data_IF_643500045733
#
_entry.id   IF_643500045733
#
_cell.length_a   1.000
_cell.length_b   1.000
_cell.length_c   1.000
_cell.angle_alpha   90.00
_cell.angle_beta   90.00
_cell.angle_gamma   90.00
#
_symmetry.space_group_name_H-M   'P 1'
#
loop_
_entity.id
_entity.type
_entity.pdbx_description
1 polymer ?
#
# COMPACT_ATOMS: atom_id res chain seq x y z
N UNK A 1 -43.11 -8.80 13.13
CA UNK A 1 -41.58 -8.23 14.23
C UNK A 1 -41.72 -6.99 13.35
N UNK A 2 -41.81 -5.77 13.87
CA UNK A 2 -41.11 -4.60 13.36
C UNK A 2 -39.61 -4.52 12.83
N UNK A 3 -39.29 -4.80 12.05
CA UNK A 3 -37.48 -4.80 11.97
C UNK A 3 -37.00 -3.82 11.43
N UNK A 4 -36.35 -2.75 11.72
CA UNK A 4 -35.57 -1.54 10.80
C UNK A 4 -33.87 -2.09 10.65
N UNK A 5 -33.38 -0.54 9.47
CA UNK A 5 -32.28 -1.04 9.24
C UNK A 5 -31.11 -0.27 10.75
N UNK A 6 -31.50 -0.27 11.69
CA UNK A 6 -30.75 0.41 12.97
C UNK A 6 -30.86 -0.53 13.78
N UNK A 7 -31.61 -1.70 13.67
CA UNK A 7 -31.74 -2.91 14.77
C UNK A 7 -30.69 -4.10 14.83
N UNK A 8 -30.20 -4.16 16.07
CA UNK A 8 -29.30 -5.61 16.15
C UNK A 8 -30.01 -6.93 17.08
N UNK A 9 -30.06 -7.60 16.43
CA UNK A 9 -30.80 -9.44 16.47
C UNK A 9 -29.55 -10.27 16.40
N UNK A 10 -29.86 -10.82 17.43
CA UNK A 10 -28.79 -12.48 18.01
C UNK A 10 -29.70 -12.98 18.36
N UNK A 11 -29.39 -14.73 17.10
CA UNK A 11 -30.06 -15.61 16.96
C UNK A 11 -29.28 -16.29 18.76
N UNK A 12 -30.19 -16.50 19.18
CA UNK A 12 -29.34 -17.51 20.60
C UNK A 12 -30.73 -18.68 20.75
N UNK A 13 -31.58 -19.23 19.67
CA UNK A 13 -32.64 -19.60 20.04
C UNK A 13 -32.25 -21.51 20.52
N UNK A 14 -31.10 -22.20 20.30
CA UNK A 14 -30.71 -23.25 20.22
C UNK A 14 -31.19 -24.21 19.31
N UNK A 15 -32.65 -24.42 19.02
CA UNK A 15 -33.37 -25.51 18.59
C UNK A 15 -33.74 -24.43 17.37
N UNK A 16 -34.13 -23.49 17.21
CA UNK A 16 -34.71 -22.41 15.72
C UNK A 16 -33.79 -21.52 15.13
N UNK A 17 -32.47 -22.07 15.21
CA UNK A 17 -31.36 -21.01 14.89
C UNK A 17 -31.71 -21.23 13.42
N UNK A 18 -31.66 -22.04 12.67
CA UNK A 18 -31.73 -22.15 11.06
C UNK A 18 -32.91 -21.60 10.99
N UNK A 19 -34.28 -21.93 10.94
CA UNK A 19 -35.69 -21.23 10.73
C UNK A 19 -35.38 -20.09 11.01
N UNK A 20 -34.70 -19.79 12.04
CA UNK A 20 -34.62 -17.96 12.79
C UNK A 20 -33.59 -17.14 11.56
N UNK A 21 -32.54 -17.80 11.73
CA UNK A 21 -31.44 -17.65 10.48
C UNK A 21 -32.47 -16.97 9.01
N UNK A 22 -32.99 -18.19 8.34
CA UNK A 22 -33.61 -18.15 7.19
C UNK A 22 -34.54 -16.94 7.48
N UNK A 23 -34.89 -16.32 7.97
CA UNK A 23 -36.09 -15.31 7.87
C UNK A 23 -34.96 -14.25 8.02
N UNK A 24 -34.41 -13.92 8.52
CA UNK A 24 -33.58 -12.67 8.96
C UNK A 24 -32.23 -12.39 8.17
N UNK A 25 -31.77 -13.36 7.79
CA UNK A 25 -30.58 -13.35 6.65
C UNK A 25 -31.09 -12.19 5.64
N UNK A 26 -32.05 -12.14 5.08
CA UNK A 26 -32.91 -11.69 3.72
C UNK A 26 -33.17 -10.22 3.93
N UNK A 27 -33.23 -9.95 5.71
CA UNK A 27 -33.80 -8.27 6.44
C UNK A 27 -32.67 -7.17 6.14
N UNK A 28 -33.25 -6.19 5.98
CA UNK A 28 -31.81 -5.11 6.02
C UNK A 28 -31.34 -4.59 7.68
N UNK A 29 -30.77 -5.37 8.16
CA UNK A 29 -30.74 -5.08 9.73
C UNK A 29 -29.19 -4.39 9.64
N UNK A 30 -28.99 -3.48 10.48
CA UNK A 30 -27.58 -3.33 11.26
C UNK A 30 -26.75 -4.63 11.54
N UNK A 31 -27.41 -5.41 12.15
CA UNK A 31 -26.23 -6.02 12.37
C UNK A 31 -26.85 -7.42 13.21
N UNK A 32 -26.22 -8.82 12.95
CA UNK A 32 -27.10 -10.04 12.66
C UNK A 32 -26.17 -10.76 13.27
N UNK A 33 -26.05 -11.57 14.37
CA UNK A 33 -25.36 -12.80 15.40
C UNK A 33 -26.19 -13.84 15.00
N UNK A 34 -25.30 -14.58 15.46
CA UNK A 34 -25.94 -16.13 15.77
C UNK A 34 -24.43 -16.82 16.66
N UNK A 35 -25.24 -17.12 18.28
CA UNK A 35 -24.29 -17.63 18.71
C UNK A 35 -24.71 -19.02 18.79
N UNK A 36 -23.74 -19.66 18.01
CA UNK A 36 -23.64 -21.15 17.97
C UNK A 36 -22.25 -21.69 17.51
N UNK A 37 -21.49 -22.74 17.88
CA UNK A 37 -20.48 -23.53 17.79
C UNK A 37 -19.83 -22.99 16.51
N UNK A 38 -18.41 -23.20 16.61
CA UNK A 38 -18.08 -23.15 14.97
C UNK A 38 -18.59 -24.14 13.50
N UNK A 39 -18.48 -25.27 13.91
CA UNK A 39 -19.42 -26.69 13.20
C UNK A 39 -20.70 -26.09 13.24
N UNK A 40 -21.27 -25.84 13.86
CA UNK A 40 -22.88 -25.18 13.39
C UNK A 40 -22.76 -24.50 12.41
N UNK A 41 -22.06 -23.18 12.58
CA UNK A 41 -22.13 -22.41 11.56
C UNK A 41 -21.40 -22.58 10.68
N UNK A 42 -20.88 -23.81 10.23
CA UNK A 42 -20.26 -24.08 8.78
C UNK A 42 -21.54 -25.05 7.97
N UNK A 43 -22.42 -25.84 8.53
CA UNK A 43 -23.55 -26.41 8.59
C UNK A 43 -24.08 -25.36 7.99
N UNK A 44 -24.76 -24.31 8.83
CA UNK A 44 -25.87 -23.41 8.42
C UNK A 44 -25.45 -22.75 6.79
N UNK A 45 -24.02 -22.09 7.07
CA UNK A 45 -23.73 -21.40 5.78
C UNK A 45 -23.48 -22.13 4.43
N UNK A 46 -23.20 -23.80 4.74
CA UNK A 46 -23.84 -24.35 3.69
C UNK A 46 -25.24 -24.82 3.40
N UNK A 47 -26.32 -25.12 3.80
CA UNK A 47 -27.03 -25.08 3.80
C UNK A 47 -27.74 -23.85 3.19
N UNK A 48 -27.21 -22.89 3.71
CA UNK A 48 -28.00 -21.10 3.24
C UNK A 48 -27.72 -21.01 1.24
N UNK A 49 -26.11 -21.60 1.08
CA UNK A 49 -25.46 -21.50 0.27
C UNK A 49 -26.25 -22.61 -1.14
N UNK A 50 -26.49 -23.43 -0.41
CA UNK A 50 -27.20 -24.67 -1.22
C UNK A 50 -28.82 -24.14 -1.54
N UNK A 51 -28.93 -23.14 -0.71
CA UNK A 51 -30.53 -22.57 -0.92
C UNK A 51 -30.32 -21.03 -2.12
N UNK A 52 -29.08 -20.94 -2.48
CA UNK A 52 -29.21 -19.78 -3.70
C UNK A 52 -29.12 -18.06 -2.38
N UNK A 53 -28.79 -18.43 -1.22
CA UNK A 53 -28.48 -16.83 -0.90
C UNK A 53 -26.57 -16.59 -0.95
N UNK A 54 -27.14 -14.99 -1.60
CA UNK A 54 -25.59 -14.90 -2.22
C UNK A 54 -24.62 -14.40 -0.69
N UNK A 55 -23.50 -14.40 -1.41
CA UNK A 55 -22.20 -14.72 -0.63
C UNK A 55 -22.17 -13.15 0.16
N UNK A 56 -22.70 -12.23 -0.20
CA UNK A 56 -23.07 -10.96 0.20
C UNK A 56 -23.55 -10.57 1.74
N UNK A 57 -24.70 -11.49 1.28
CA UNK A 57 -25.53 -11.09 2.54
C UNK A 57 -25.34 -12.34 3.43
N UNK A 58 -24.47 -13.53 3.35
CA UNK A 58 -23.54 -14.20 4.19
C UNK A 58 -22.48 -13.53 4.91
N UNK A 59 -21.73 -12.44 4.07
CA UNK A 59 -20.82 -11.54 4.69
C UNK A 59 -21.44 -10.75 5.97
N UNK A 60 -22.56 -10.78 5.92
CA UNK A 60 -23.11 -9.72 7.08
C UNK A 60 -23.08 -10.50 8.25
N UNK A 61 -23.40 -11.90 8.56
CA UNK A 61 -23.32 -12.86 9.26
C UNK A 61 -22.25 -12.75 10.09
N UNK A 62 -22.74 -12.45 11.47
CA UNK A 62 -21.56 -12.24 13.01
C UNK A 62 -21.43 -13.65 13.31
N UNK A 63 -20.89 -15.05 13.07
CA UNK A 63 -21.06 -16.06 13.66
C UNK A 63 -19.82 -17.36 13.50
N UNK A 64 -19.48 -17.71 14.80
CA UNK A 64 -19.80 -17.47 15.79
C UNK A 64 -19.87 -15.87 15.96
N UNK A 65 -21.27 -15.47 17.34
CA UNK A 65 -21.31 -13.78 17.47
C UNK A 65 -20.18 -14.29 19.13
N UNK A 66 -19.10 -13.41 19.40
CA UNK A 66 -18.68 -12.55 20.27
C UNK A 66 -17.11 -12.44 19.83
N UNK A 67 -15.93 -11.83 20.65
CA UNK A 67 -14.85 -11.49 20.51
C UNK A 67 -14.14 -12.88 21.51
N UNK A 68 -13.59 -13.22 20.14
CA UNK A 68 -12.49 -14.40 20.82
C UNK A 68 -11.42 -14.00 22.05
N UNK A 69 -11.81 -14.12 22.91
CA UNK A 69 -11.52 -13.39 24.63
C UNK A 69 -11.37 -15.07 25.21
N UNK A 70 -11.27 -16.22 25.02
CA UNK A 70 -11.85 -17.49 25.60
C UNK A 70 -12.86 -17.90 26.05
N UNK A 71 -14.09 -17.19 26.33
CA UNK A 71 -15.28 -17.03 26.87
C UNK A 71 -15.54 -18.35 26.92
N UNK A 72 -16.12 -18.95 28.27
CA UNK A 72 -16.53 -20.61 28.57
C UNK A 72 -17.63 -20.14 29.00
N UNK A 73 -17.70 -19.46 30.35
CA UNK A 73 -19.43 -18.90 31.39
C UNK A 73 -20.07 -17.97 30.08
N UNK A 74 -21.42 -18.63 30.60
CA UNK A 74 -22.48 -17.40 30.04
C UNK A 74 -22.49 -15.90 30.24
N UNK A 75 -21.63 -15.68 31.40
CA UNK A 75 -21.29 -13.92 31.75
C UNK A 75 -20.49 -13.84 30.58
N UNK A 76 -19.27 -14.60 30.26
CA UNK A 76 -18.10 -14.00 29.84
C UNK A 76 -18.67 -14.22 28.21
N UNK A 77 -19.48 -14.88 27.66
CA UNK A 77 -19.51 -15.14 26.49
C UNK A 77 -20.55 -13.91 26.11
N UNK A 78 -21.35 -13.62 27.47
CA UNK A 78 -22.46 -12.56 27.54
C UNK A 78 -21.30 -10.89 27.46
N UNK A 79 -20.43 -10.91 27.79
CA UNK A 79 -19.43 -9.65 27.91
C UNK A 79 -18.48 -9.69 26.12
N UNK A 80 -18.71 -10.90 25.71
CA UNK A 80 -17.83 -11.19 24.39
C UNK A 80 -18.38 -10.41 23.11
N UNK A 81 -19.67 -10.91 23.30
CA UNK A 81 -21.25 -10.74 22.57
C UNK A 81 -21.55 -9.05 22.50
N UNK A 82 -21.73 -8.23 24.09
CA UNK A 82 -21.53 -7.05 24.14
C UNK A 82 -20.64 -6.13 23.44
N UNK A 83 -19.07 -6.32 24.13
CA UNK A 83 -18.05 -6.00 23.34
C UNK A 83 -18.33 -5.65 21.29
N UNK A 84 -18.70 -6.81 20.97
CA UNK A 84 -18.76 -7.14 19.35
C UNK A 84 -19.69 -6.30 19.17
N UNK A 85 -21.34 -6.21 19.71
CA UNK A 85 -22.02 -4.93 19.63
C UNK A 85 -21.72 -3.68 19.40
N UNK A 86 -21.07 -3.04 20.67
CA UNK A 86 -20.48 -1.78 20.67
C UNK A 86 -19.57 -1.27 19.54
N UNK A 87 -18.50 -2.42 19.08
CA UNK A 87 -17.73 -2.02 18.07
C UNK A 87 -18.66 -1.66 16.89
N UNK A 88 -19.81 -2.58 16.40
CA UNK A 88 -20.09 -2.20 15.29
C UNK A 88 -21.19 -1.10 15.52
N UNK A 89 -22.16 -0.71 16.50
CA UNK A 89 -22.37 0.25 16.92
C UNK A 89 -21.51 1.73 17.17
N UNK A 90 -20.31 1.65 16.99
CA UNK A 90 -19.59 2.72 17.12
C UNK A 90 -18.55 2.78 16.14
N UNK A 91 -18.34 1.96 15.03
CA UNK A 91 -18.13 2.06 13.81
C UNK A 91 -16.61 2.03 13.85
N UNK A 92 -16.39 1.25 14.74
CA UNK A 92 -14.78 1.25 15.59
C UNK A 92 -14.36 -0.32 14.70
N UNK A 93 -12.61 -0.01 14.78
CA UNK A 93 -12.20 -1.14 14.23
C UNK A 93 -12.13 -2.45 15.24
N UNK A 94 -11.77 -2.02 16.58
CA UNK A 94 -11.95 -3.18 17.80
C UNK A 94 -10.92 -3.47 17.59
N UNK A 95 -10.16 -4.49 18.47
CA UNK A 95 -9.36 -5.32 19.07
C UNK A 95 -8.67 -4.60 20.41
N UNK A 96 -7.36 -5.30 20.95
CA UNK A 96 -6.52 -4.68 21.85
C UNK A 96 -6.59 -3.04 21.78
N UNK A 97 -6.43 -2.31 23.03
CA UNK A 97 -5.89 -0.72 23.11
C UNK A 97 -4.26 -1.11 23.39
N UNK A 98 -4.13 -2.03 23.27
CA UNK A 98 -2.36 -2.37 23.53
C UNK A 98 -1.48 -2.06 22.09
N UNK A 99 -2.61 -2.70 20.87
CA UNK A 99 -2.12 -2.11 19.75
C UNK A 99 -2.55 -0.95 19.44
N UNK A 100 -2.58 0.48 19.78
CA UNK A 100 -2.07 1.73 20.02
C UNK A 100 -1.08 1.80 19.36
N UNK A 101 -1.00 2.08 17.92
CA UNK A 101 0.37 2.04 17.44
C UNK A 101 1.37 3.89 18.10
N UNK A 102 0.58 4.43 18.94
CA UNK A 102 0.95 5.73 19.79
C UNK A 102 1.58 5.05 21.07
N UNK A 103 1.11 4.16 21.44
CA UNK A 103 1.80 3.07 22.53
C UNK A 103 2.98 2.22 22.16
N UNK A 104 2.69 1.22 21.69
CA UNK A 104 3.40 0.58 20.60
C UNK A 104 3.81 0.35 19.25
N UNK A 105 5.12 0.79 19.02
CA UNK A 105 5.46 1.16 17.84
C UNK A 105 6.47 -0.24 17.17
N UNK A 106 6.59 -1.13 17.88
CA UNK A 106 6.77 -2.37 17.24
C UNK A 106 6.66 -3.18 15.24
N UNK A 107 5.77 -2.38 15.19
CA UNK A 107 5.60 -3.00 13.84
C UNK A 107 5.52 -1.37 12.97
N UNK A 108 5.63 -0.37 13.13
CA UNK A 108 5.73 0.70 12.55
C UNK A 108 6.81 1.09 11.27
N UNK A 109 6.92 1.07 10.40
CA UNK A 109 7.66 1.33 9.35
C UNK A 109 7.29 2.46 8.70
N UNK A 110 8.81 3.51 8.56
CA UNK A 110 8.49 4.70 8.02
C UNK A 110 9.05 4.28 6.36
N UNK A 111 8.51 4.70 5.33
CA UNK A 111 9.55 4.99 3.98
C UNK A 111 9.17 6.27 3.84
N UNK A 112 10.57 6.23 3.90
CA UNK A 112 11.31 7.72 2.60
C UNK A 112 11.02 7.40 1.17
N UNK A 113 10.56 7.97 0.64
CA UNK A 113 9.95 7.91 -1.33
C UNK A 113 8.33 7.49 -1.16
N UNK A 114 7.91 7.85 -2.32
CA UNK A 114 6.44 6.80 -2.17
C UNK A 114 6.34 6.91 -4.02
N UNK A 115 7.59 6.62 -4.45
CA UNK A 115 7.36 6.39 -6.05
C UNK A 115 6.70 4.73 -5.84
N UNK A 116 7.16 4.05 -7.05
CA UNK A 116 6.47 2.90 -7.72
C UNK A 116 7.32 1.51 -7.16
N UNK A 117 8.61 1.62 -6.87
CA UNK A 117 9.59 0.89 -6.18
C UNK A 117 9.00 0.59 -4.57
N UNK A 118 8.51 1.87 -4.16
CA UNK A 118 8.48 2.57 -3.11
C UNK A 118 7.08 1.75 -2.43
N UNK A 119 6.10 1.93 -3.81
CA UNK A 119 5.28 1.08 -3.56
C UNK A 119 4.06 -0.19 -3.31
N UNK A 120 5.47 -0.68 -3.93
CA UNK A 120 5.36 -2.46 -3.69
C UNK A 120 6.15 -2.71 -2.48
N UNK A 121 6.65 -1.72 -1.58
CA UNK A 121 7.32 -2.18 -0.42
C UNK A 121 6.10 -2.05 0.68
N UNK A 122 5.30 -0.99 0.31
CA UNK A 122 4.77 -0.68 1.48
C UNK A 122 3.24 -1.15 1.57
N UNK A 123 2.69 -1.81 0.21
CA UNK A 123 1.64 -3.02 -0.36
C UNK A 123 2.07 -3.93 0.58
N UNK A 124 3.64 -4.67 0.31
CA UNK A 124 4.09 -6.50 1.17
C UNK A 124 3.82 -5.88 2.33
N UNK A 125 4.42 -5.15 3.37
CA UNK A 125 4.51 -4.43 4.88
C UNK A 125 3.10 -4.63 5.30
N UNK A 126 2.52 -3.59 4.14
CA UNK A 126 0.72 -3.48 5.02
C UNK A 126 0.25 -5.04 4.81
N UNK A 127 0.21 -5.68 4.10
CA UNK A 127 -0.38 -7.09 3.63
C UNK A 127 0.24 -8.06 4.89
N UNK A 128 1.49 -7.71 5.26
CA UNK A 128 1.91 -8.53 6.52
C UNK A 128 1.54 -8.39 7.65
N UNK A 129 0.80 -6.87 7.40
CA UNK A 129 0.49 -6.53 9.17
C UNK A 129 1.41 -5.71 10.00
N UNK A 130 2.46 -5.05 9.00
CA UNK A 130 2.92 -3.90 9.50
C UNK A 130 2.23 -2.32 9.22
N UNK A 131 2.51 -1.41 9.96
CA UNK A 131 1.77 0.09 9.98
C UNK A 131 2.91 0.88 9.57
N UNK A 132 2.55 0.82 7.73
CA UNK A 132 3.03 1.82 7.36
C UNK A 132 3.24 3.23 7.10
N UNK A 133 3.41 4.10 7.15
CA UNK A 133 4.12 5.37 7.03
C UNK A 133 4.68 5.60 6.09
N UNK A 134 4.28 6.95 4.96
CA UNK A 134 5.39 6.91 3.85
C UNK A 134 5.60 9.22 3.74
N UNK A 135 7.06 9.16 3.77
CA UNK A 135 7.25 10.68 3.76
C UNK A 135 7.97 10.65 1.95
N UNK A 136 7.37 11.52 1.86
CA UNK A 136 7.86 12.42 0.01
C UNK A 136 8.15 13.84 0.78
N UNK A 137 8.16 14.57 -0.88
CA UNK A 137 8.77 15.79 -1.23
C UNK A 137 6.92 16.41 -1.41
N UNK A 138 6.49 17.48 -1.70
CA UNK A 138 5.34 18.07 -1.86
C UNK A 138 5.15 17.75 -3.58
N UNK A 139 5.37 17.89 -4.12
CA UNK A 139 5.72 17.68 -5.62
C UNK A 139 6.59 16.33 -5.97
N UNK A 140 6.28 14.97 -5.97
CA UNK A 140 7.49 13.72 -5.95
C UNK A 140 6.83 13.88 -7.97
N UNK A 141 8.11 13.11 -8.18
CA UNK A 141 8.73 12.93 -9.63
C UNK A 141 8.08 11.58 -10.08
N UNK A 142 7.36 10.72 -9.57
CA UNK A 142 6.81 9.31 -9.86
C UNK A 142 6.55 9.51 -11.40
N UNK A 143 6.92 8.65 -12.52
CA UNK A 143 6.01 8.67 -13.50
C UNK A 143 4.88 7.37 -13.79
N UNK A 144 5.76 6.45 -13.05
CA UNK A 144 4.32 5.02 -12.81
C UNK A 144 3.51 5.75 -11.96
N UNK A 145 2.28 6.97 -12.33
CA UNK A 145 1.64 7.25 -11.28
C UNK A 145 0.57 6.86 -10.73
N UNK A 146 -0.18 5.91 -11.82
CA UNK A 146 -1.29 4.74 -11.51
C UNK A 146 -0.95 3.45 -10.55
N UNK A 147 0.62 3.82 -10.48
CA UNK A 147 1.08 2.41 -9.14
C UNK A 147 2.18 2.72 -8.32
N UNK A 148 1.48 4.15 -8.12
CA UNK A 148 2.82 5.16 -7.29
C UNK A 148 1.98 6.23 -5.85
N UNK A 149 1.92 5.20 -4.64
CA UNK A 149 1.67 6.53 -3.91
C UNK A 149 1.97 7.67 -3.75
N UNK A 150 2.59 8.03 -4.12
CA UNK A 150 3.01 9.39 -4.40
C UNK A 150 2.03 10.36 -5.31
N UNK A 151 1.38 9.61 -5.85
CA UNK A 151 -0.17 10.46 -6.72
C UNK A 151 -1.09 11.15 -5.46
N UNK A 152 -0.85 10.23 -4.41
CA UNK A 152 -1.83 11.23 -3.16
C UNK A 152 -1.50 12.41 -2.56
N UNK A 153 -0.06 13.17 -3.12
CA UNK A 153 0.35 14.17 -2.49
C UNK A 153 -0.72 15.50 -3.81
N UNK A 154 -0.81 14.96 -4.74
CA UNK A 154 -1.53 15.36 -5.93
C UNK A 154 -3.16 15.50 -5.26
N UNK A 155 -3.89 14.26 -6.08
CA UNK A 155 -5.44 13.80 -5.49
C UNK A 155 -5.68 13.89 -3.88
N UNK A 156 -4.65 14.10 -2.92
CA UNK A 156 -5.44 14.15 -1.15
C UNK A 156 -5.21 12.44 -1.25
N UNK A 157 -5.43 11.23 -1.92
CA UNK A 157 -5.61 10.18 -2.15
C UNK A 157 -5.61 9.32 -3.33
N UNK A 158 -4.82 8.13 -2.84
CA UNK A 158 -4.71 7.03 -4.44
C UNK A 158 -5.00 5.59 -3.57
N UNK A 159 -4.92 5.23 -4.42
CA UNK A 159 -5.71 3.29 -4.36
C UNK A 159 -4.54 2.72 -5.04
N UNK A 160 -3.90 1.70 -4.54
CA UNK A 160 -2.72 1.00 -6.05
C UNK A 160 -3.16 -0.90 -5.15
N UNK A 161 -3.58 -1.68 -6.04
CA UNK A 161 -3.93 -3.02 -5.68
C UNK A 161 -4.74 -3.36 -4.44
N UNK A 162 -5.84 -2.51 -4.01
CA UNK A 162 -6.92 -2.34 -3.53
C UNK A 162 -6.35 -2.05 -1.75
N UNK A 163 -5.11 -1.58 -2.02
CA UNK A 163 -4.76 -0.19 -0.69
C UNK A 163 -4.71 0.78 -0.64
N UNK A 164 -5.32 1.74 -0.13
CA UNK A 164 -5.48 3.06 -0.19
C UNK A 164 -4.09 3.68 0.22
N UNK A 165 -3.82 5.25 0.29
CA UNK A 165 -3.11 6.00 0.86
C UNK A 165 -3.71 7.22 0.68
N UNK A 166 -3.43 7.79 1.82
CA UNK A 166 -3.92 9.17 2.27
C UNK A 166 -2.96 10.48 2.33
N UNK A 167 -2.64 11.67 2.07
CA UNK A 167 -2.11 12.77 2.35
C UNK A 167 -2.90 13.26 3.56
N UNK A 168 -1.58 13.29 4.61
CA UNK A 168 -1.92 13.49 5.96
C UNK A 168 -0.93 15.06 6.15
N UNK A 169 -1.38 16.11 7.31
CA UNK A 169 -1.29 17.02 7.26
C UNK A 169 -0.32 17.22 8.51
N UNK A 170 -0.52 16.19 9.55
CA UNK A 170 0.29 16.18 10.36
C UNK A 170 0.23 14.85 11.12
N UNK A 171 1.67 14.53 11.91
CA UNK A 171 1.45 13.18 12.18
C UNK A 171 0.69 12.46 13.22
N UNK A 172 0.01 13.19 13.93
CA UNK A 172 -1.74 12.89 14.39
C UNK A 172 -2.81 11.97 13.34
N UNK A 173 -2.79 13.09 12.48
CA UNK A 173 -3.54 12.52 11.33
C UNK A 173 -3.20 11.28 10.62
N UNK A 174 -1.73 11.29 10.46
CA UNK A 174 -1.33 10.14 10.26
C UNK A 174 -1.71 8.82 11.00
N UNK A 175 -0.83 8.70 12.42
CA UNK A 175 -1.68 7.83 12.94
C UNK A 175 -3.60 7.86 13.05
N UNK A 176 -4.04 8.62 12.74
CA UNK A 176 -5.87 8.10 12.70
C UNK A 176 -6.04 7.65 10.87
N UNK A 177 -4.74 8.34 9.96
CA UNK A 177 -5.36 7.31 8.59
C UNK A 177 -4.74 5.90 8.95
N UNK A 178 -3.73 5.12 9.76
CA UNK A 178 -3.25 4.31 9.71
C UNK A 178 -4.15 3.36 10.86
N UNK A 179 -5.30 3.97 11.75
CA UNK A 179 -6.15 3.34 12.16
C UNK A 179 -7.48 2.71 11.40
N UNK A 180 -7.67 3.70 10.50
CA UNK A 180 -8.68 3.52 9.27
C UNK A 180 -8.26 2.17 7.81
N UNK A 181 -6.58 1.77 8.83
CA UNK A 181 -6.55 0.85 8.03
C UNK A 181 -5.69 1.18 6.76
N UNK A 182 -5.22 2.62 6.14
CA UNK A 182 -4.85 3.28 4.95
C UNK A 182 -3.44 3.81 5.17
N UNK A 183 -3.00 3.79 4.40
CA UNK A 183 -1.30 4.23 4.28
C UNK A 183 -1.43 5.91 4.55
N UNK A 184 -0.64 6.31 5.43
CA UNK A 184 -0.59 8.00 5.24
C UNK A 184 0.67 8.22 4.69
N UNK A 185 0.49 9.46 4.10
CA UNK A 185 1.80 10.22 3.15
C UNK A 185 2.09 11.58 4.01
N UNK A 186 3.07 12.23 4.01
CA UNK A 186 3.56 13.09 5.13
C UNK A 186 4.59 13.68 3.93
N UNK A 187 4.34 14.97 3.47
CA UNK A 187 5.32 16.01 3.31
C UNK A 187 6.19 16.51 4.01
N UNK A 188 7.52 15.56 3.73
CA UNK A 188 8.57 15.86 5.08
C UNK A 188 10.19 15.47 3.87
N UNK A 189 10.41 16.16 3.28
CA UNK A 189 11.47 16.29 2.28
C UNK A 189 12.90 15.88 3.27
N UNK A 190 12.93 16.48 4.34
CA UNK A 190 14.17 16.71 5.54
C UNK A 190 13.42 15.23 6.99
N UNK A 191 12.65 14.73 6.67
CA UNK A 191 12.44 13.79 7.55
C UNK A 191 12.28 13.82 9.52
N UNK A 192 11.68 15.24 9.29
CA UNK A 192 11.83 16.05 10.61
C UNK A 192 10.38 15.22 11.25
N UNK A 193 9.71 14.77 11.18
CA UNK A 193 8.69 13.79 11.64
C UNK A 193 8.93 12.45 12.24
N UNK A 194 10.40 12.28 12.17
CA UNK A 194 11.17 11.02 12.65
C UNK A 194 11.02 10.86 14.70
N UNK A 195 11.57 12.15 14.85
CA UNK A 195 11.30 12.67 16.37
C UNK A 195 10.07 12.37 16.89
N UNK A 196 8.64 12.36 16.25
CA UNK A 196 7.85 12.23 16.47
C UNK A 196 7.36 11.04 16.35
N UNK A 197 7.22 10.13 15.18
CA UNK A 197 6.91 9.18 14.92
C UNK A 197 7.79 8.19 15.73
N UNK A 198 8.88 8.10 15.51
CA UNK A 198 10.10 7.00 16.05
C UNK A 198 9.79 5.63 15.95
N UNK A 199 9.64 5.26 14.35
CA UNK A 199 9.76 4.30 13.89
C UNK A 199 10.46 2.84 14.69
N UNK A 200 9.95 1.64 14.67
CA UNK A 200 11.21 0.80 14.64
C UNK A 200 11.84 0.35 13.42
N UNK A 201 11.70 0.99 12.59
CA UNK A 201 11.85 0.51 10.88
C UNK A 201 11.98 1.77 10.07
N UNK A 202 13.21 2.04 9.66
CA UNK A 202 12.99 3.42 8.08
C UNK A 202 13.25 2.35 7.42
N UNK A 203 12.93 2.57 5.98
CA UNK A 203 12.97 2.39 4.57
C UNK A 203 13.57 3.50 3.95
N UNK A 204 14.65 3.37 2.99
CA UNK A 204 14.84 4.40 2.05
C UNK A 204 14.52 4.03 0.76
N UNK A 205 13.24 4.40 0.49
CA UNK A 205 13.07 3.80 -1.04
C UNK A 205 13.25 4.71 -2.01
N UNK A 206 13.64 6.20 -2.04
CA UNK A 206 13.84 7.45 -2.83
C UNK A 206 14.39 6.63 -3.62
N UNK A 207 15.65 5.76 -4.08
CA UNK A 207 16.15 5.61 -5.40
C UNK A 207 16.87 6.81 -5.77
N UNK A 208 17.56 7.69 -4.97
CA UNK A 208 18.21 8.52 -5.69
C UNK A 208 19.58 8.28 -6.25
N UNK A 209 20.21 7.25 -6.12
CA UNK A 209 21.64 6.18 -6.64
C UNK A 209 22.73 6.67 -5.70
N UNK A 210 22.12 7.74 -4.75
CA UNK A 210 23.28 8.39 -3.71
C UNK A 210 22.78 8.32 -2.81
N UNK A 211 24.01 8.39 -1.42
CA UNK A 211 22.97 8.84 -0.29
C UNK A 211 22.70 10.38 -0.02
N UNK A 212 21.34 10.88 -0.02
CA UNK A 212 20.63 12.20 0.52
C UNK A 212 20.57 11.83 2.01
N UNK A 213 21.39 11.63 2.68
CA UNK A 213 21.49 11.89 3.94
C UNK A 213 20.44 10.61 5.00
N UNK A 214 19.76 9.39 4.44
CA UNK A 214 20.03 8.50 5.19
C UNK A 214 20.93 8.27 6.20
N UNK A 215 20.89 7.78 7.25
CA UNK A 215 21.83 7.39 8.28
C UNK A 215 21.49 6.09 8.84
N UNK A 216 22.21 4.98 9.49
CA UNK A 216 21.64 4.00 10.22
C UNK A 216 21.02 4.08 11.63
N UNK A 217 21.18 5.55 12.30
CA UNK A 217 20.61 6.36 13.70
C UNK A 217 19.15 6.59 13.59
N UNK A 218 18.24 6.78 11.99
CA UNK A 218 17.00 7.24 11.89
C UNK A 218 15.74 6.45 12.46
N UNK A 219 16.39 5.25 12.52
CA UNK A 219 15.37 4.31 13.67
C UNK A 219 16.74 3.42 14.22
N UNK A 220 15.78 2.27 14.94
CA UNK A 220 16.71 0.97 15.20
C UNK A 220 17.32 0.04 14.37
N UNK A 221 16.44 0.33 13.18
CA UNK A 221 16.90 -0.59 11.90
C UNK A 221 16.35 0.28 10.93
N UNK A 222 17.37 0.57 10.28
CA UNK A 222 17.46 0.90 8.80
C UNK A 222 17.46 0.22 7.44
N UNK A 223 17.00 0.26 6.43
CA UNK A 223 17.12 -0.54 5.52
C UNK A 223 17.12 0.47 3.80
N UNK A 224 17.91 0.44 3.30
CA UNK A 224 18.02 1.24 2.19
C UNK A 224 17.71 0.35 0.71
N UNK A 225 17.62 1.05 -0.49
CA UNK A 225 17.20 0.48 -1.64
C UNK A 225 18.09 0.75 -2.59
N UNK A 226 19.18 -0.33 -3.23
CA UNK A 226 19.62 -0.32 -4.36
C UNK A 226 21.21 0.82 -3.86
N UNK A 227 21.88 1.07 -5.28
CA UNK A 227 23.19 1.90 -5.32
C UNK A 227 23.19 2.94 -3.89
N UNK A 228 24.01 3.66 -3.73
CA UNK A 228 24.45 4.79 -3.17
C UNK A 228 24.63 4.66 -1.84
N UNK A 229 24.26 3.30 -0.44
CA UNK A 229 24.71 3.00 0.26
C UNK A 229 25.77 2.34 1.11
N UNK A 230 25.80 2.11 1.72
CA UNK A 230 26.94 1.17 2.57
C UNK A 230 26.74 0.12 3.50
N UNK A 231 26.19 -0.79 3.96
CA UNK A 231 25.41 -1.68 4.38
C UNK A 231 25.95 -1.97 6.04
N UNK A 232 25.88 -1.60 7.40
CA UNK A 232 26.50 -1.63 8.34
C UNK A 232 27.14 -0.10 8.46
N UNK A 233 27.71 0.84 7.78
CA UNK A 233 27.78 2.13 7.72
C UNK A 233 26.32 3.05 7.68
N UNK A 234 25.91 3.33 6.94
CA UNK A 234 24.80 4.26 6.68
C UNK A 234 23.56 3.49 6.91
N UNK A 235 23.62 2.11 6.76
CA UNK A 235 22.22 1.64 7.06
C UNK A 235 22.47 -0.21 7.83
N UNK A 236 21.49 -0.47 8.44
CA UNK A 236 21.88 -2.23 8.72
C UNK A 236 21.54 -2.67 7.23
N UNK A 237 21.15 -2.60 6.55
CA UNK A 237 21.16 -3.61 5.23
C UNK A 237 20.29 -2.74 3.83
N UNK A 238 21.27 -3.49 3.43
CA UNK A 238 20.41 -2.99 1.30
C UNK A 238 20.30 -3.36 0.66
N UNK A 239 19.67 -3.55 0.01
CA UNK A 239 18.47 -4.37 -0.87
C UNK A 239 19.20 -4.19 -2.21
N UNK A 240 19.36 -4.90 -2.95
CA UNK A 240 19.91 -5.37 -4.53
C UNK A 240 18.44 -4.46 -5.48
N UNK A 241 18.83 -3.50 -6.26
CA UNK A 241 18.01 -3.51 -6.90
C UNK A 241 18.37 -3.24 -8.40
N UNK A 242 19.23 -3.74 -9.05
CA UNK A 242 20.13 -4.22 -10.78
C UNK A 242 18.95 -5.32 -11.04
N UNK A 243 18.41 -5.48 -12.09
CA UNK A 243 17.88 -6.57 -12.46
C UNK A 243 18.79 -7.80 -13.15
N UNK A 244 18.85 -8.98 -12.42
CA UNK A 244 19.12 -9.76 -12.78
C UNK A 244 19.50 -11.54 -11.90
N UNK A 245 20.36 -11.85 -11.52
CA UNK A 245 20.28 -13.37 -10.40
C UNK A 245 20.40 -12.65 -9.10
N UNK A 246 21.28 -11.11 -8.43
CA UNK A 246 21.31 -10.55 -7.67
C UNK A 246 19.90 -10.04 -7.12
N UNK A 247 18.41 -9.74 -8.27
CA UNK A 247 17.64 -8.69 -7.73
C UNK A 247 16.96 -9.64 -6.41
N UNK A 248 17.12 -8.27 -5.64
CA UNK A 248 16.01 -8.84 -4.24
C UNK A 248 17.08 -9.38 -3.09
N UNK A 249 18.33 -9.28 -3.06
CA UNK A 249 19.24 -10.02 -2.24
C UNK A 249 19.83 -8.61 -1.06
N UNK A 250 19.38 -9.53 -0.07
CA UNK A 250 19.67 -8.49 0.97
C UNK A 250 20.90 -8.24 1.80
N UNK A 251 21.65 -7.81 2.01
CA UNK A 251 23.27 -6.95 1.74
C UNK A 251 23.39 -6.28 3.14
N UNK A 252 23.94 -7.27 4.52
CA UNK A 252 23.97 -7.13 5.61
C UNK A 252 25.44 -6.10 5.85
N UNK A 253 26.64 -5.86 5.07
CA UNK A 253 27.80 -5.51 4.96
C UNK A 253 27.93 -5.11 3.00
N UNK A 254 28.81 -3.68 3.16
CA UNK A 254 29.00 -3.45 1.74
C UNK A 254 28.12 -2.64 1.02
N UNK A 255 27.95 -2.90 -0.25
CA UNK A 255 27.19 -2.33 -1.24
C UNK A 255 26.55 -3.31 -1.71
N UNK A 256 25.56 -2.16 -2.62
CA UNK A 256 24.87 -3.14 -3.77
C UNK A 256 25.66 -3.17 -5.08
N UNK A 257 25.72 -3.22 -6.22
CA UNK A 257 25.84 -2.59 -7.70
C UNK A 257 26.02 -1.54 -7.80
N UNK A 258 26.69 -0.75 -9.19
CA UNK A 258 26.68 0.46 -9.21
C UNK A 258 25.62 0.52 -10.06
N UNK A 259 25.32 2.04 -9.90
CA UNK A 259 23.88 2.24 -11.02
C UNK A 259 24.58 2.12 -12.18
N UNK A 260 24.21 1.48 -13.08
CA UNK A 260 24.60 1.59 -15.06
C UNK A 260 24.29 2.53 -15.55
N UNK A 261 23.18 3.38 -14.95
CA UNK A 261 22.56 4.24 -15.90
C UNK A 261 22.01 3.48 -17.40
N UNK A 262 21.75 2.47 -17.22
CA UNK A 262 21.11 1.74 -18.88
C UNK A 262 19.81 1.45 -18.08
N UNK A 263 18.21 1.48 -18.94
CA UNK A 263 17.25 1.26 -18.34
C UNK A 263 16.93 -0.03 -18.38
N UNK A 264 16.42 -1.32 -18.18
CA UNK A 264 15.67 -2.47 -18.23
C UNK A 264 15.43 -2.60 -19.93
N UNK A 265 15.77 -3.47 -20.09
CA UNK A 265 15.51 -4.40 -21.63
C UNK A 265 13.77 -4.67 -21.81
N UNK A 266 12.98 -3.97 -22.76
CA UNK A 266 11.96 -4.36 -23.15
C UNK A 266 11.55 -4.54 -24.74
N UNK A 267 11.33 -5.82 -24.94
CA UNK A 267 10.81 -6.34 -26.46
C UNK A 267 12.51 -5.71 -27.14
N UNK A 268 13.58 -5.43 -26.69
CA UNK A 268 14.63 -5.02 -27.25
C UNK A 268 15.05 -3.74 -27.55
N UNK A 269 14.25 -3.04 -25.98
CA UNK A 269 14.72 -1.46 -26.43
C UNK A 269 14.70 -1.26 -25.29
N UNK A 270 15.83 -0.46 -24.89
CA UNK A 270 16.65 0.05 -23.50
C UNK A 270 16.54 1.56 -23.80
N UNK A 271 16.97 2.09 -23.95
CA UNK A 271 16.89 3.70 -23.60
C UNK A 271 15.67 4.91 -24.59
N UNK A 272 15.45 4.00 -26.17
CA UNK A 272 14.34 4.80 -26.65
C UNK A 272 13.11 4.32 -26.22
N UNK A 273 13.01 3.73 -24.90
CA UNK A 273 11.13 3.71 -24.49
C UNK A 273 11.28 4.89 -23.10
N UNK A 274 12.46 5.57 -23.28
CA UNK A 274 12.42 6.30 -21.87
C UNK A 274 12.68 8.12 -22.71
N UNK A 275 11.39 8.65 -22.26
CA UNK A 275 10.80 9.74 -22.88
C UNK A 275 11.50 11.07 -21.40
N UNK A 276 12.48 12.14 -22.19
CA UNK A 276 13.49 12.94 -21.52
C UNK A 276 12.65 14.44 -21.81
N UNK A 277 13.12 15.24 -21.28
CA UNK A 277 12.61 16.55 -21.39
C UNK A 277 13.48 17.31 -22.40
N UNK A 278 12.74 17.44 -23.67
CA UNK A 278 13.83 18.50 -24.50
C UNK A 278 14.03 19.71 -24.32
N UNK A 279 13.61 20.30 -23.15
CA UNK A 279 13.75 21.97 -23.16
C UNK A 279 13.64 22.07 -21.36
N UNK A 280 14.00 23.01 -20.76
CA UNK A 280 13.58 23.39 -19.46
C UNK A 280 11.69 24.19 -19.38
N UNK A 281 11.15 23.72 -18.36
CA UNK A 281 9.49 24.11 -18.47
C UNK A 281 8.90 23.33 -17.75
N UNK A 282 7.31 23.58 -17.61
CA UNK A 282 6.32 23.13 -17.37
C UNK A 282 5.81 22.20 -17.79
N UNK A 283 5.59 20.62 -17.79
CA UNK A 283 5.26 20.16 -18.03
C UNK A 283 4.15 19.95 -18.56
N UNK A 284 3.05 20.01 -19.84
CA UNK A 284 2.20 20.31 -20.33
C UNK A 284 1.35 18.85 -20.83
N UNK A 285 0.73 17.79 -20.05
CA UNK A 285 0.51 16.31 -20.62
C UNK A 285 -0.39 16.59 -22.19
N UNK A 286 -0.36 16.20 -23.31
CA UNK A 286 -1.10 15.50 -24.02
C UNK A 286 -1.70 14.66 -24.59
N UNK A 287 -1.72 13.41 -23.70
CA UNK A 287 -1.95 11.99 -23.58
C UNK A 287 -2.01 11.78 -22.26
N UNK A 288 -3.04 10.25 -21.97
CA UNK A 288 -2.80 9.79 -20.83
C UNK A 288 -2.04 8.44 -20.43
N UNK A 289 -1.79 8.29 -19.16
CA UNK A 289 -1.37 6.99 -18.66
C UNK A 289 -2.36 5.61 -19.81
N UNK A 290 -1.43 4.74 -20.45
CA UNK A 290 -2.68 3.64 -20.73
C UNK A 290 -2.85 4.04 -22.27
N UNK A 291 -2.76 4.82 -22.80
CA UNK A 291 -3.02 5.71 -24.16
C UNK A 291 -1.94 4.99 -25.38
N UNK A 292 -2.55 4.94 -26.45
CA UNK A 292 -1.42 4.06 -27.54
C UNK A 292 -0.82 5.40 -28.14
N UNK A 293 0.52 5.43 -28.17
CA UNK A 293 1.09 6.81 -29.65
C UNK A 293 1.51 5.88 -30.61
N UNK A 294 1.59 6.53 -31.35
CA UNK A 294 2.80 6.26 -32.48
C UNK A 294 4.37 7.09 -32.13
N UNK A 295 5.38 6.32 -32.97
CA UNK A 295 6.66 7.11 -33.13
C UNK A 295 6.16 8.58 -34.04
N UNK A 296 6.93 9.30 -33.01
CA UNK A 296 6.53 10.70 -33.95
C UNK A 296 5.50 11.81 -33.35
N UNK A 297 4.13 11.24 -32.53
CA UNK A 297 3.12 11.76 -31.89
C UNK A 297 4.06 12.60 -30.80
N UNK A 298 2.86 13.83 -30.64
CA UNK A 298 3.13 14.85 -29.74
C UNK A 298 2.15 14.38 -28.19
N UNK A 299 3.38 13.91 -27.26
CA UNK A 299 3.07 13.26 -25.58
C UNK A 299 2.72 13.88 -24.47
N UNK A 300 3.49 15.10 -25.04
CA UNK A 300 3.73 16.56 -23.70
C UNK A 300 4.17 17.75 -24.58
N UNK A 301 4.36 18.59 -23.82
CA UNK A 301 5.24 19.55 -23.70
C UNK A 301 5.75 20.26 -22.81
N UNK A 302 6.80 20.73 -22.69
CA UNK A 302 7.82 21.51 -21.73
C UNK A 302 7.95 22.81 -22.04
N UNK A 303 7.07 23.41 -21.55
CA UNK A 303 7.11 24.75 -21.60
C UNK A 303 6.26 25.06 -23.37
N UNK A 304 6.68 25.52 -24.49
CA UNK A 304 6.40 25.77 -25.28
C UNK A 304 6.85 24.39 -26.48
N UNK A 305 7.77 23.69 -25.93
CA UNK A 305 8.29 22.54 -27.00
C UNK A 305 7.59 21.16 -26.74
N UNK A 306 7.71 21.01 -28.21
CA UNK A 306 7.23 20.10 -28.15
C UNK A 306 7.74 18.43 -27.46
N UNK A 307 6.95 17.54 -26.54
CA UNK A 307 7.86 16.33 -26.34
C UNK A 307 7.41 15.11 -27.74
N UNK A 308 7.86 14.32 -27.95
CA UNK A 308 7.96 13.55 -28.97
C UNK A 308 8.03 12.18 -28.44
N UNK A 309 6.90 11.33 -28.71
CA UNK A 309 6.77 10.03 -28.77
C UNK A 309 8.57 9.04 -29.34
N UNK A 310 9.40 8.49 -28.88
CA UNK A 310 10.60 7.76 -29.59
C UNK A 310 10.23 6.60 -29.74
N UNK A 311 9.42 6.35 -29.94
CA UNK A 311 8.45 5.01 -30.04
C UNK A 311 7.12 4.59 -30.46
N UNK A 312 6.64 4.19 -31.38
CA UNK A 312 5.15 3.55 -31.12
C UNK A 312 5.04 2.72 -29.82
N UNK A 313 3.90 2.40 -28.92
CA UNK A 313 3.51 1.67 -27.62
C UNK A 313 2.59 2.44 -26.77
N UNK A 314 2.32 1.76 -25.74
CA UNK A 314 1.54 2.61 -24.62
C UNK A 314 2.21 3.15 -23.50
N UNK A 315 1.57 4.67 -23.58
CA UNK A 315 2.29 5.49 -22.49
C UNK A 315 1.87 4.81 -20.79
N UNK A 316 3.81 4.24 -20.30
CA UNK A 316 3.02 3.38 -18.81
C UNK A 316 3.24 4.44 -18.36
N UNK A 317 4.17 5.88 -18.23
CA UNK A 317 4.64 6.36 -17.36
C UNK A 317 4.43 7.81 -17.84
N UNK A 318 4.18 8.64 -16.95
CA UNK A 318 3.89 9.74 -17.37
C UNK A 318 4.21 11.21 -16.37
N UNK A 319 5.18 11.99 -15.76
CA UNK A 319 5.28 12.89 -14.99
C UNK A 319 3.70 13.62 -14.94
N UNK A 320 3.45 14.05 -13.57
CA UNK A 320 2.51 14.89 -13.09
C UNK A 320 2.45 16.05 -14.18
N UNK A 321 1.39 16.49 -14.43
CA UNK A 321 0.95 18.02 -15.25
C UNK A 321 1.24 18.50 -14.19
N UNK A 322 2.05 20.25 -14.84
CA UNK A 322 2.28 21.15 -14.14
C UNK A 322 3.91 20.77 -13.02
N UNK A 323 4.13 19.90 -13.23
CA UNK A 323 5.94 20.24 -12.80
C UNK A 323 6.74 20.56 -13.80
N UNK A 324 7.82 21.46 -13.16
CA UNK A 324 8.69 21.76 -13.72
C UNK A 324 9.82 21.18 -13.75
N UNK A 325 10.44 21.27 -14.52
CA UNK A 325 11.45 20.17 -15.33
C UNK A 325 12.59 20.80 -15.87
N UNK A 326 13.78 20.11 -15.85
CA UNK A 326 15.10 20.47 -16.16
C UNK A 326 15.32 19.31 -17.54
N UNK A 327 15.90 20.25 -18.42
CA UNK A 327 16.44 19.60 -19.80
C UNK A 327 16.92 18.30 -19.51
N UNK A 328 16.80 17.14 -20.33
CA UNK A 328 16.84 15.44 -19.74
C UNK A 328 16.33 15.00 -19.17
N UNK A 329 15.70 15.82 -17.99
CA UNK A 329 14.89 14.68 -16.41
C UNK A 329 13.60 13.73 -17.48
N UNK A 330 13.81 12.57 -17.13
CA UNK A 330 13.10 11.64 -17.50
C UNK A 330 11.57 11.79 -16.63
N UNK A 331 11.15 11.99 -18.02
CA UNK A 331 9.23 12.39 -17.48
C UNK A 331 8.47 11.38 -17.79
N UNK A 332 8.82 10.27 -18.86
CA UNK A 332 7.99 8.79 -19.26
C UNK A 332 8.92 8.05 -19.71
N UNK A 333 7.57 6.98 -19.53
CA UNK A 333 8.15 5.70 -20.55
C UNK A 333 7.28 5.66 -21.35
N UNK A 334 7.51 4.73 -22.37
CA UNK A 334 6.83 4.39 -23.24
C UNK A 334 6.81 2.40 -23.25
N UNK A 335 5.94 1.88 -23.51
CA UNK A 335 6.14 -0.10 -23.35
C UNK A 335 5.43 -0.02 -24.41
N UNK A 336 6.51 -0.67 -25.64
CA UNK A 336 6.73 -0.53 -26.86
C UNK A 336 5.68 -1.94 -27.32
N UNK A 337 5.10 -2.93 -26.13
CA UNK A 337 4.40 -4.19 -26.13
C UNK A 337 2.85 -3.83 -26.57
N UNK A 338 2.53 -2.33 -26.56
CA UNK A 338 1.17 -1.72 -26.89
C UNK A 338 -0.17 -2.35 -25.65
N UNK A 339 -0.90 -2.85 -26.38
CA UNK A 339 -1.79 -3.16 -25.50
C UNK A 339 -2.08 -4.46 -24.85
N UNK A 340 -0.36 -5.07 -24.59
CA UNK A 340 -0.37 -6.07 -23.56
C UNK A 340 0.71 -5.66 -22.87
N UNK A 341 1.07 -4.16 -22.34
CA UNK A 341 1.68 -3.22 -21.15
C UNK A 341 0.76 -3.38 -20.03
N UNK A 342 1.38 -3.41 -19.20
CA UNK A 342 0.65 -3.46 -17.36
C UNK A 342 0.98 -1.91 -17.55
N UNK A 343 0.27 -1.12 -17.16
CA UNK A 343 0.56 0.12 -16.80
C UNK A 343 -0.16 0.60 -15.20
N UNK A 344 -0.81 -0.38 -14.75
CA UNK A 344 -1.72 -0.70 -13.73
C UNK A 344 -1.42 -1.00 -12.08
N UNK A 345 -0.22 -1.96 -12.37
CA UNK A 345 0.11 -3.23 -11.74
C UNK A 345 1.92 -2.70 -10.98
N UNK A 346 2.16 -2.87 -9.72
CA UNK A 346 3.27 -2.81 -9.40
C UNK A 346 3.86 -4.15 -10.17
N UNK A 347 5.42 -3.42 -10.44
CA UNK A 347 6.10 -4.28 -11.08
C UNK A 347 6.85 -6.14 -10.40
N UNK A 348 7.15 -6.67 -11.15
CA UNK A 348 7.52 -7.90 -10.70
C UNK A 348 9.34 -7.38 -9.68
N UNK A 349 9.82 -6.23 -10.00
CA UNK A 349 10.99 -5.79 -9.50
C UNK A 349 10.71 -5.82 -8.12
N UNK A 350 9.60 -4.43 -8.23
CA UNK A 350 9.23 -3.54 -6.90
C UNK A 350 8.79 -4.97 -6.10
N UNK A 351 8.19 -6.26 -6.69
CA UNK A 351 7.66 -7.22 -5.77
C UNK A 351 8.62 -8.08 -4.97
N UNK A 352 10.10 -8.31 -5.79
CA UNK A 352 10.99 -8.76 -5.28
C UNK A 352 11.91 -8.36 -4.90
N UNK A 353 12.27 -6.99 -4.59
CA UNK A 353 12.52 -5.80 -3.81
C UNK A 353 11.79 -5.86 -2.46
N UNK A 354 10.20 -5.87 -2.77
CA UNK A 354 9.64 -5.82 -1.42
C UNK A 354 9.63 -6.77 -0.22
N UNK A 355 9.72 -8.32 -0.88
CA UNK A 355 10.05 -9.70 -0.53
C UNK A 355 11.54 -9.09 0.27
N UNK A 356 12.31 -8.90 -0.21
CA UNK A 356 13.62 -8.40 0.41
C UNK A 356 13.60 -7.48 1.47
N UNK A 357 12.86 -6.91 1.47
CA UNK A 357 13.06 -5.58 2.46
C UNK A 357 12.40 -6.02 3.74
N UNK A 358 10.48 -7.43 3.44
CA UNK A 358 10.47 -7.82 4.38
C UNK A 358 11.31 -9.05 5.46
N UNK A 359 12.25 -9.54 4.34
CA UNK A 359 12.96 -10.71 5.28
C UNK A 359 14.00 -9.82 5.69
N UNK A 360 14.69 -8.68 5.77
CA UNK A 360 15.42 -8.14 6.14
C UNK A 360 15.29 -7.35 7.10
N UNK A 361 13.97 -6.87 7.33
CA UNK A 361 12.57 -5.98 8.73
C UNK A 361 12.24 -7.28 9.82
N UNK A 362 12.36 -8.47 9.21
CA UNK A 362 11.95 -9.64 10.04
C UNK A 362 13.29 -9.99 10.83
N UNK A 363 14.40 -10.39 9.86
CA UNK A 363 15.40 -10.59 10.37
C UNK A 363 15.98 -10.02 11.58
N UNK A 364 16.36 -8.55 11.31
CA UNK A 364 16.92 -7.13 11.95
C UNK A 364 15.67 -7.16 13.25
N UNK A 365 14.27 -6.99 13.37
CA UNK A 365 13.63 -7.48 14.04
C UNK A 365 13.16 -7.87 15.39
N UNK A 366 14.11 -9.54 15.14
CA UNK A 366 14.77 -10.40 16.27
C UNK A 366 15.47 -10.18 16.81
N UNK A 367 16.15 -8.96 16.81
CA UNK A 367 17.35 -8.80 17.72
C UNK A 367 16.39 -7.35 18.72
#
# INVERSE_FOLDING_TARGET
MNIDPANFVIIATNNQDCEALNVLIEQPLRYLGLLASRRKVQTFTQQLRQRGVEDEKLARLHAPVGYNIGAETPEEIAISVLAELLQVRNQSAGGLMKNDIRLTRDKLVVIRGAGDIATGVALRLFHAGFQVIMLDIAQPTAIRRTVAFAQAMFDGKTCVEGVTACLANDVNEAFDIINRGEIPLLVDPETRSLEQLKPRFLVDAILAKQNLGTHRNMAPFTVALGPGFNAGQDCDAVIETNRGHALGRVIYQGYTHPNTGIPGNIAGHTTRRVIRAPADGVMQCRVALGDLVQEGDVVANCGEVPVIAPLSGMVRGLLHDGLEVKTGTKIGDIDPRGTLADYTTVSDKARAIAGAVLEAIMKLGRR
#
